data_IF_334766223396
#
_entry.id   IF_334766223396
#
_cell.length_a   1.000
_cell.length_b   1.000
_cell.length_c   1.000
_cell.angle_alpha   90.00
_cell.angle_beta   90.00
_cell.angle_gamma   90.00
#
_symmetry.space_group_name_H-M   'P 1'
#
loop_
_entity.id
_entity.type
_entity.pdbx_description
1 polymer ?
#
# COMPACT_ATOMS: atom_id res chain seq x y z
N UNK A 1 14.68 30.10 1.16
CA UNK A 1 13.75 31.23 0.58
C UNK A 1 12.17 30.57 0.48
N UNK A 2 11.52 30.99 0.95
CA UNK A 2 9.87 30.85 1.14
C UNK A 2 8.74 31.60 0.13
N UNK A 3 9.26 31.41 -1.03
CA UNK A 3 8.06 31.96 -1.87
C UNK A 3 6.97 31.86 -2.35
N UNK A 4 6.05 32.40 -1.64
CA UNK A 4 4.55 32.70 -1.62
C UNK A 4 3.70 31.74 -2.12
N UNK A 5 3.26 31.21 -0.56
CA UNK A 5 1.43 30.38 -0.50
C UNK A 5 0.30 32.21 -0.34
N UNK A 6 0.51 33.16 -1.22
CA UNK A 6 -0.51 34.03 -1.31
C UNK A 6 -1.55 34.17 -2.16
N UNK A 7 -1.92 32.75 -2.08
CA UNK A 7 -3.56 32.74 -2.92
C UNK A 7 -4.57 33.67 -1.73
N UNK A 8 -5.12 33.51 -2.92
CA UNK A 8 -6.82 34.63 -2.45
C UNK A 8 -7.69 33.48 -2.19
N UNK A 9 -7.69 33.90 -0.62
CA UNK A 9 -9.00 32.76 -0.24
C UNK A 9 -10.46 32.95 -0.66
N UNK A 10 -10.51 32.39 -1.18
CA UNK A 10 -11.87 32.32 -2.12
C UNK A 10 -13.15 31.45 -1.08
N UNK A 11 -14.08 32.06 -1.79
CA UNK A 11 -15.26 31.62 -1.01
C UNK A 11 -15.55 30.23 -1.40
N UNK A 12 -15.81 29.34 -0.39
CA UNK A 12 -16.27 27.47 -0.52
C UNK A 12 -17.29 27.34 -1.27
N UNK A 13 -18.41 28.58 -0.70
CA UNK A 13 -19.84 28.02 -1.82
C UNK A 13 -19.70 29.14 -2.68
N UNK A 14 -18.72 29.69 -3.62
CA UNK A 14 -18.65 30.15 -4.74
C UNK A 14 -19.17 29.55 -5.78
N UNK A 15 -20.30 29.63 -6.59
CA UNK A 15 -20.71 28.64 -7.87
C UNK A 15 -19.71 28.95 -9.08
N UNK A 16 -19.44 27.15 -9.21
CA UNK A 16 -17.84 27.18 -10.27
C UNK A 16 -18.58 26.80 -11.43
N UNK A 17 -19.56 26.25 -11.46
CA UNK A 17 -20.40 25.84 -12.92
C UNK A 17 -22.13 26.14 -12.94
N UNK A 18 -22.01 26.36 -14.27
CA UNK A 18 -23.45 26.67 -14.31
C UNK A 18 -23.94 25.77 -15.73
N UNK A 19 -24.15 24.57 -15.75
CA UNK A 19 -24.29 23.80 -16.76
C UNK A 19 -25.90 22.72 -15.83
N UNK A 20 -26.74 22.76 -17.15
CA UNK A 20 -28.25 21.60 -16.42
C UNK A 20 -28.74 22.26 -15.33
N UNK A 21 -29.06 23.56 -14.83
CA UNK A 21 -29.85 24.19 -13.75
C UNK A 21 -29.56 23.21 -12.59
N UNK A 22 -27.99 22.80 -12.16
CA UNK A 22 -27.77 22.73 -10.95
C UNK A 22 -26.23 23.51 -10.51
N UNK A 23 -26.53 24.39 -9.39
CA UNK A 23 -25.17 24.63 -8.83
C UNK A 23 -23.99 24.18 -8.51
N UNK A 24 -22.99 24.01 -8.55
CA UNK A 24 -21.90 23.39 -8.24
C UNK A 24 -21.07 24.42 -7.55
N UNK A 25 -21.66 24.48 -6.34
CA UNK A 25 -20.55 25.24 -5.21
C UNK A 25 -18.20 24.80 -5.54
N UNK A 26 -17.91 25.30 -4.96
CA UNK A 26 -16.42 25.11 -5.22
C UNK A 26 -16.07 24.07 -3.82
N UNK A 27 -16.70 23.91 -2.77
CA UNK A 27 -17.04 22.91 -1.83
C UNK A 27 -17.22 21.15 -2.33
N UNK A 28 -18.01 21.03 -3.16
CA UNK A 28 -18.91 20.05 -4.09
C UNK A 28 -17.92 19.34 -4.87
N UNK A 29 -17.43 20.45 -5.14
CA UNK A 29 -16.20 19.35 -6.08
C UNK A 29 -15.06 19.47 -5.52
N UNK A 30 -14.44 20.45 -4.48
CA UNK A 30 -13.30 19.61 -3.69
C UNK A 30 -13.87 18.45 -2.89
N UNK A 31 -15.14 18.24 -2.20
CA UNK A 31 -15.73 17.00 -1.70
C UNK A 31 -15.50 16.04 -2.55
N UNK A 32 -15.70 16.15 -4.10
CA UNK A 32 -15.50 14.77 -4.98
C UNK A 32 -14.50 14.96 -5.13
N UNK A 33 -13.05 15.71 -5.16
CA UNK A 33 -11.71 15.28 -5.31
C UNK A 33 -11.15 14.87 -4.02
N UNK A 34 -11.68 14.89 -3.06
CA UNK A 34 -11.62 14.26 -1.47
C UNK A 34 -11.99 13.08 -1.01
N UNK A 35 -12.87 12.53 -2.05
CA UNK A 35 -13.45 11.13 -2.14
C UNK A 35 -12.40 10.20 -2.37
N UNK A 36 -11.12 10.33 -2.81
CA UNK A 36 -10.47 9.61 -3.08
C UNK A 36 -9.58 9.18 -1.91
N UNK A 37 -9.40 10.05 -1.08
CA UNK A 37 -8.72 9.84 0.02
C UNK A 37 -9.36 10.11 1.33
N UNK A 38 -10.50 9.80 1.60
CA UNK A 38 -11.02 10.22 3.33
C UNK A 38 -10.33 8.79 4.11
N UNK A 39 -10.04 9.07 5.25
CA UNK A 39 -9.39 7.96 6.02
C UNK A 39 -10.06 7.09 6.68
N UNK A 40 -11.80 6.48 5.83
CA UNK A 40 -12.01 5.65 5.88
C UNK A 40 -11.86 4.40 4.71
N UNK A 41 -11.36 5.01 3.26
CA UNK A 41 -10.49 4.09 2.31
C UNK A 41 -9.62 4.19 2.60
N UNK A 42 -8.79 4.70 3.42
CA UNK A 42 -7.13 4.10 3.90
C UNK A 42 -7.54 2.72 4.84
N UNK A 43 -8.08 3.06 5.80
CA UNK A 43 -8.76 1.66 6.53
C UNK A 43 -9.28 0.72 5.68
N UNK A 44 -9.98 1.00 4.62
CA UNK A 44 -10.59 -0.16 3.92
C UNK A 44 -8.86 -0.82 3.27
N UNK A 45 -8.47 -0.20 2.73
CA UNK A 45 -7.33 -0.58 1.65
C UNK A 45 -6.39 -1.39 2.64
N UNK A 46 -6.02 -1.10 3.55
CA UNK A 46 -5.54 -1.68 4.47
C UNK A 46 -6.18 -3.03 4.65
N UNK A 47 -7.25 -2.79 5.17
CA UNK A 47 -8.13 -4.17 5.28
C UNK A 47 -7.95 -5.38 4.07
N UNK A 48 -7.91 -4.65 2.83
CA UNK A 48 -8.09 -5.41 1.70
C UNK A 48 -6.41 -5.41 1.48
N UNK A 49 -5.38 -4.93 1.54
CA UNK A 49 -4.20 -5.50 1.82
C UNK A 49 -3.66 -6.43 2.61
N UNK A 50 -4.02 -6.49 3.99
CA UNK A 50 -4.02 -7.57 4.65
C UNK A 50 -4.72 -8.92 4.46
N UNK A 51 -5.89 -8.71 3.85
CA UNK A 51 -6.65 -10.10 2.85
C UNK A 51 -5.84 -10.71 2.13
N UNK A 52 -5.16 -9.77 1.36
CA UNK A 52 -4.54 -10.08 -0.50
C UNK A 52 -3.29 -10.89 0.59
N UNK A 53 -2.31 -10.41 1.05
CA UNK A 53 -1.15 -10.57 1.82
C UNK A 53 -1.16 -11.87 2.46
N UNK A 54 -2.52 -12.31 3.47
CA UNK A 54 -2.93 -13.25 4.05
C UNK A 54 -2.84 -14.56 2.96
N UNK A 55 -3.82 -14.33 2.48
CA UNK A 55 -3.95 -15.61 1.27
C UNK A 55 -2.55 -15.71 0.22
N UNK A 56 -2.04 -14.66 0.14
CA UNK A 56 -0.26 -14.76 -0.41
C UNK A 56 0.01 -15.84 0.57
N UNK A 57 0.18 -15.11 1.19
CA UNK A 57 1.22 -16.68 2.68
C UNK A 57 1.18 -17.60 2.60
N UNK A 58 -0.38 -18.02 3.08
CA UNK A 58 -1.50 -18.70 3.11
C UNK A 58 -1.08 -19.92 1.95
N UNK A 59 -0.61 -19.49 0.86
CA UNK A 59 -0.24 -20.48 -0.04
C UNK A 59 1.05 -20.85 -0.41
N UNK A 60 2.01 -20.08 0.32
CA UNK A 60 3.27 -20.67 0.37
C UNK A 60 3.42 -22.11 0.80
N UNK A 61 4.85 -22.74 0.34
CA UNK A 61 4.94 -24.29 0.94
C UNK A 61 5.35 -23.31 2.64
N UNK A 62 5.18 -24.47 3.22
CA UNK A 62 5.81 -23.95 5.28
C UNK A 62 7.21 -23.96 5.07
N UNK A 63 8.23 -23.87 4.21
CA UNK A 63 9.36 -23.46 4.70
C UNK A 63 9.67 -22.33 3.81
N UNK A 64 9.49 -22.28 2.74
CA UNK A 64 8.71 -20.51 2.39
C UNK A 64 8.46 -19.44 3.34
N UNK A 65 7.01 -20.03 4.18
CA UNK A 65 6.26 -19.48 5.20
C UNK A 65 7.07 -19.02 6.03
N UNK A 66 7.99 -19.67 6.69
CA UNK A 66 8.44 -19.63 8.16
C UNK A 66 9.72 -18.69 7.56
N UNK A 67 10.70 -18.93 6.16
CA UNK A 67 11.57 -17.87 5.87
C UNK A 67 10.75 -16.48 5.90
N UNK A 68 9.89 -16.12 5.07
CA UNK A 68 8.66 -14.63 5.33
C UNK A 68 8.76 -14.16 6.49
N UNK A 69 8.26 -15.19 7.83
CA UNK A 69 8.05 -15.05 9.13
C UNK A 69 9.16 -13.99 9.66
N UNK A 70 10.57 -14.91 9.42
CA UNK A 70 11.78 -15.07 10.55
C UNK A 70 12.28 -13.68 9.88
N UNK A 71 11.81 -13.05 8.07
CA UNK A 71 12.50 -12.10 7.67
C UNK A 71 12.16 -10.88 8.08
N UNK A 72 10.57 -10.82 7.87
CA UNK A 72 9.91 -9.63 7.94
C UNK A 72 8.92 -9.33 9.19
N UNK A 73 8.73 -10.60 10.08
CA UNK A 73 7.96 -10.24 11.15
C UNK A 73 9.03 -10.61 12.41
N UNK A 74 9.96 -11.17 11.91
CA UNK A 74 11.27 -11.44 13.24
C UNK A 74 12.50 -10.50 13.45
N UNK A 75 12.10 -9.33 11.94
CA UNK A 75 13.34 -8.64 11.40
C UNK A 75 14.63 -9.75 11.38
N UNK A 76 15.22 -10.79 10.88
CA UNK A 76 16.13 -11.74 10.72
C UNK A 76 16.81 -11.07 9.50
N UNK A 77 18.24 -10.90 9.42
CA UNK A 77 18.89 -11.17 8.44
C UNK A 77 18.95 -12.35 7.65
N UNK A 78 19.21 -11.88 6.49
CA UNK A 78 19.46 -13.72 5.73
C UNK A 78 20.44 -14.51 6.19
N UNK A 79 21.34 -13.78 6.88
CA UNK A 79 22.44 -14.66 6.82
C UNK A 79 21.81 -15.33 8.44
N UNK A 80 21.71 -14.38 9.28
CA UNK A 80 20.88 -15.16 10.71
C UNK A 80 20.19 -16.58 10.00
N UNK A 81 18.93 -16.11 8.99
CA UNK A 81 17.86 -17.05 8.48
C UNK A 81 18.75 -18.33 7.71
N UNK A 82 20.30 -18.03 7.66
CA UNK A 82 20.82 -19.36 6.76
C UNK A 82 21.28 -20.31 7.65
N UNK A 83 22.18 -19.43 8.72
CA UNK A 83 22.17 -20.18 10.28
C UNK A 83 20.56 -21.10 10.68
N UNK A 84 19.68 -20.62 10.75
CA UNK A 84 19.10 -21.26 11.38
C UNK A 84 18.46 -22.53 10.24
N UNK A 85 18.25 -22.22 9.26
CA UNK A 85 18.03 -22.87 8.18
C UNK A 85 18.63 -24.02 8.06
N UNK A 86 20.13 -24.08 8.00
CA UNK A 86 21.47 -25.02 7.86
C UNK A 86 21.90 -24.76 6.26
N UNK A 87 21.49 -23.60 5.48
CA UNK A 87 21.71 -23.49 4.49
C UNK A 87 22.66 -22.22 3.71
N UNK A 88 22.98 -21.84 3.38
CA UNK A 88 23.77 -20.57 2.76
C UNK A 88 23.05 -19.36 2.23
N UNK A 89 23.38 -18.14 2.73
CA UNK A 89 22.37 -17.25 2.67
C UNK A 89 22.45 -16.66 1.28
N UNK A 90 23.22 -16.90 0.36
CA UNK A 90 23.02 -17.05 -1.22
C UNK A 90 21.78 -17.77 -1.44
N UNK A 91 21.16 -19.01 -0.88
CA UNK A 91 20.27 -19.81 -1.12
C UNK A 91 18.93 -19.43 -0.79
N UNK A 92 19.32 -18.59 0.49
CA UNK A 92 18.04 -17.65 1.40
C UNK A 92 17.38 -16.56 0.69
N UNK A 93 18.49 -15.84 0.16
CA UNK A 93 18.76 -14.70 -0.81
C UNK A 93 17.55 -14.74 -1.89
N UNK A 94 17.99 -16.16 -3.20
CA UNK A 94 17.28 -16.80 -4.12
C UNK A 94 15.75 -17.44 -3.55
N UNK A 95 15.59 -17.64 -2.92
CA UNK A 95 14.56 -18.21 -2.41
C UNK A 95 13.87 -17.29 -2.09
N UNK A 96 14.05 -16.33 -1.21
CA UNK A 96 13.58 -15.03 -0.51
C UNK A 96 13.05 -13.83 -2.12
N UNK A 97 13.95 -13.69 -2.96
CA UNK A 97 13.62 -13.61 -4.04
C UNK A 97 12.71 -14.39 -5.12
N UNK A 98 12.36 -15.28 -4.89
CA UNK A 98 11.47 -16.47 -5.99
C UNK A 98 10.26 -16.13 -5.51
N UNK A 99 10.01 -16.41 -3.87
CA UNK A 99 8.98 -15.84 -3.09
C UNK A 99 7.94 -14.41 -3.52
N UNK A 100 8.84 -13.32 -3.13
CA UNK A 100 8.75 -12.32 -3.21
C UNK A 100 8.41 -11.80 -5.32
N UNK A 101 8.57 -12.63 -6.03
CA UNK A 101 8.15 -12.57 -7.18
C UNK A 101 7.10 -13.20 -8.13
N UNK A 102 7.19 -14.50 -7.16
CA UNK A 102 6.00 -15.15 -7.10
C UNK A 102 4.32 -14.44 -6.30
N UNK A 103 4.86 -13.59 -5.36
CA UNK A 103 3.79 -13.23 -4.46
C UNK A 103 3.37 -11.50 -5.49
N UNK A 104 4.14 -11.25 -5.97
CA UNK A 104 4.04 -9.81 -7.08
C UNK A 104 2.93 -10.29 -8.28
N UNK A 105 3.53 -11.23 -8.86
CA UNK A 105 2.83 -12.41 -10.06
C UNK A 105 1.87 -12.54 -9.82
N UNK A 106 1.07 -12.61 -8.14
CA UNK A 106 -0.14 -13.10 -7.79
C UNK A 106 -1.05 -11.87 -7.10
N UNK A 107 -0.55 -10.80 -7.21
CA UNK A 107 -0.91 -9.28 -6.47
C UNK A 107 -1.76 -8.88 -7.66
N UNK A 108 -1.21 -9.23 -8.63
CA UNK A 108 -2.19 -8.24 -9.94
C UNK A 108 -1.57 -6.94 -10.21
N UNK A 109 -0.50 -6.77 -9.21
CA UNK A 109 0.33 -5.27 -8.95
C UNK A 109 1.50 -5.20 -9.94
#
# INVERSE_FOLDING_TARGET
>A
MAVAAAGEVESLSKPVYEGDGKEIALMDQLAARSADNTWEDAEKNRLVDRMLLKQLIDELPEQEKILIRLRYYEDQTQAQIAKKLGISQVQVSRMEKKILIRMRERSGV
#
